data_IF_291262430092
#
_entry.id   IF_291262430092
#
_cell.length_a   1.000
_cell.length_b   1.000
_cell.length_c   1.000
_cell.angle_alpha   90.00
_cell.angle_beta   90.00
_cell.angle_gamma   90.00
#
_symmetry.space_group_name_H-M   'P 1'
#
loop_
_entity.id
_entity.type
_entity.pdbx_description
1 polymer ?
#
# COMPACT_ATOMS: atom_id res chain seq x y z
N UNK A 1 -16.75 18.48 11.59
CA UNK A 1 -16.10 19.87 10.37
C UNK A 1 -16.16 18.98 8.84
N UNK A 2 -16.91 19.30 7.93
CA UNK A 2 -17.04 18.98 6.80
C UNK A 2 -15.85 18.70 5.50
N UNK A 3 -15.84 17.98 5.34
CA UNK A 3 -14.41 17.59 4.48
C UNK A 3 -14.74 19.05 3.44
N UNK A 4 -15.57 19.24 2.82
CA UNK A 4 -15.79 20.66 1.97
C UNK A 4 -15.22 21.81 2.70
N UNK A 5 -16.00 21.48 3.88
CA UNK A 5 -15.30 23.15 4.73
C UNK A 5 -14.12 22.74 4.96
N UNK A 6 -13.70 22.18 4.99
CA UNK A 6 -11.95 21.91 5.45
C UNK A 6 -10.98 22.24 4.29
N UNK A 7 -11.68 21.96 3.11
CA UNK A 7 -11.16 22.18 2.05
C UNK A 7 -11.05 23.53 1.08
N UNK A 8 -12.24 24.13 1.72
CA UNK A 8 -12.62 25.81 1.28
C UNK A 8 -11.75 26.41 2.08
N UNK A 9 -11.70 26.22 3.54
CA UNK A 9 -10.85 26.87 4.40
C UNK A 9 -9.22 26.40 3.91
N UNK A 10 -8.84 25.40 3.22
CA UNK A 10 -7.45 25.22 3.23
C UNK A 10 -6.97 26.23 1.33
N UNK A 11 -7.96 26.71 0.92
CA UNK A 11 -8.08 27.35 -0.71
C UNK A 11 -7.90 28.55 -0.21
N UNK A 12 -8.34 28.84 0.82
CA UNK A 12 -8.21 30.81 1.26
C UNK A 12 -7.14 30.63 1.28
N UNK A 13 -6.40 29.85 2.70
CA UNK A 13 -4.98 30.21 2.96
C UNK A 13 -4.23 30.21 2.16
N UNK A 14 -4.12 28.96 1.11
CA UNK A 14 -3.29 29.14 0.18
C UNK A 14 -3.61 30.75 -0.65
N UNK A 15 -4.30 30.77 -1.02
CA UNK A 15 -4.81 32.16 -1.89
C UNK A 15 -3.62 33.33 -1.52
N UNK A 16 -4.48 33.67 0.27
CA UNK A 16 -3.17 34.06 0.93
C UNK A 16 -2.34 34.03 1.03
N UNK A 17 -1.65 32.80 1.30
CA UNK A 17 0.28 32.64 0.91
C UNK A 17 -0.02 32.95 -0.08
N UNK A 18 -0.38 32.89 -1.22
CA UNK A 18 0.17 33.55 -2.39
C UNK A 18 0.38 34.90 -2.60
N UNK A 19 -0.18 35.35 -2.15
CA UNK A 19 -0.65 37.22 -2.47
C UNK A 19 0.03 37.77 -1.48
N UNK A 20 0.49 37.05 -0.34
CA UNK A 20 1.70 37.73 0.48
C UNK A 20 3.15 37.03 -0.16
N UNK A 21 3.43 36.13 -0.72
CA UNK A 21 4.55 35.40 -1.01
C UNK A 21 4.44 35.23 -2.54
N UNK A 22 4.37 35.97 -3.36
CA UNK A 22 3.90 35.52 -4.72
C UNK A 22 4.96 34.64 -5.53
N UNK A 23 6.13 34.64 -5.23
CA UNK A 23 7.24 34.39 -5.69
C UNK A 23 7.73 33.01 -4.98
N UNK A 24 6.57 32.48 -4.23
CA UNK A 24 6.96 30.96 -3.85
C UNK A 24 6.51 30.09 -4.83
N UNK A 25 7.03 29.07 -4.58
CA UNK A 25 6.03 27.80 -5.69
C UNK A 25 5.31 26.98 -4.59
N UNK A 26 5.64 26.88 -3.23
CA UNK A 26 4.96 26.08 -2.38
C UNK A 26 3.04 26.75 -2.58
N UNK A 27 3.14 27.51 -2.91
CA UNK A 27 1.54 28.17 -2.54
C UNK A 27 1.16 27.81 -3.51
N UNK A 28 1.55 27.80 -5.11
CA UNK A 28 0.39 27.51 -6.02
C UNK A 28 0.35 25.91 -5.96
N UNK A 29 1.49 25.28 -5.59
CA UNK A 29 1.79 23.81 -5.21
C UNK A 29 0.65 23.62 -4.77
N UNK A 30 0.46 23.83 -2.99
CA UNK A 30 -0.08 23.31 -2.17
C UNK A 30 -1.95 23.85 -2.35
N UNK A 31 -2.05 25.13 -3.57
CA UNK A 31 -3.52 25.60 -4.13
C UNK A 31 -3.93 24.33 -5.06
N UNK A 32 -2.38 24.03 -5.91
CA UNK A 32 -3.26 22.98 -6.94
C UNK A 32 -3.54 21.71 -6.43
N UNK A 33 -3.10 20.73 -5.21
CA UNK A 33 -3.23 19.83 -4.71
C UNK A 33 -4.83 19.77 -4.39
N UNK A 34 -5.30 21.18 -3.42
CA UNK A 34 -6.85 21.53 -2.97
C UNK A 34 -7.73 21.39 -4.11
N UNK A 35 -7.47 21.84 -5.37
CA UNK A 35 -8.16 22.13 -6.85
C UNK A 35 -8.24 20.35 -6.82
N UNK A 36 -6.72 19.76 -7.18
CA UNK A 36 -7.24 18.49 -7.37
C UNK A 36 -8.18 18.02 -6.60
N UNK A 37 -8.51 18.02 -5.14
CA UNK A 37 -9.07 17.29 -3.83
C UNK A 37 -10.45 17.39 -4.11
N UNK A 38 -10.34 19.01 -4.76
CA UNK A 38 -11.99 19.26 -5.27
C UNK A 38 -12.44 19.12 -6.19
N UNK A 39 -11.76 17.99 -7.48
CA UNK A 39 -12.25 17.81 -8.49
C UNK A 39 -11.95 19.14 -9.66
N UNK A 40 -11.29 20.06 -9.15
CA UNK A 40 -11.55 21.54 -10.28
C UNK A 40 -9.93 21.18 -10.84
N UNK A 41 -9.80 20.19 -11.72
CA UNK A 41 -8.54 19.83 -12.49
C UNK A 41 -7.70 21.10 -13.32
N UNK A 42 -8.34 21.67 -14.20
CA UNK A 42 -8.00 22.63 -14.91
C UNK A 42 -7.60 23.42 -13.67
N UNK A 43 -7.80 24.03 -13.39
CA UNK A 43 -6.90 24.84 -11.85
C UNK A 43 -6.18 24.17 -11.22
N UNK A 44 -6.08 23.11 -10.69
CA UNK A 44 -5.11 22.39 -10.15
C UNK A 44 -3.66 22.66 -11.39
N UNK A 45 -4.30 22.26 -12.49
CA UNK A 45 -2.77 21.97 -14.14
C UNK A 45 -2.54 23.61 -13.99
N UNK A 46 -3.17 24.50 -13.78
CA UNK A 46 -3.07 26.04 -14.49
C UNK A 46 -1.80 25.85 -13.01
N UNK A 47 -2.11 25.78 -11.49
CA UNK A 47 -1.12 25.81 -10.24
C UNK A 47 -0.26 25.31 -10.34
N UNK A 48 -0.32 24.17 -10.34
CA UNK A 48 1.27 23.26 -11.23
C UNK A 48 1.95 23.97 -12.01
N UNK A 49 1.59 24.53 -12.54
CA UNK A 49 2.68 25.15 -14.07
C UNK A 49 2.97 26.81 -13.65
N UNK A 50 2.33 27.20 -12.80
CA UNK A 50 2.84 28.59 -12.24
C UNK A 50 3.63 27.62 -11.34
N UNK A 51 3.64 27.38 -10.86
CA UNK A 51 4.10 26.63 -9.25
C UNK A 51 5.95 26.42 -9.83
N UNK A 52 5.64 25.86 -11.21
CA UNK A 52 7.08 25.46 -12.25
C UNK A 52 7.58 26.83 -13.04
N UNK A 53 6.82 27.11 -12.87
CA UNK A 53 7.34 28.72 -13.65
C UNK A 53 8.35 29.62 -12.85
N UNK A 54 7.93 29.60 -11.38
CA UNK A 54 8.78 30.08 -10.71
C UNK A 54 10.12 29.19 -10.29
N UNK A 55 9.92 28.03 -9.81
CA UNK A 55 11.26 26.70 -9.76
C UNK A 55 10.86 25.77 -10.86
N UNK A 56 11.55 25.70 -11.78
CA UNK A 56 11.51 24.16 -12.49
C UNK A 56 11.79 23.22 -12.00
N UNK A 57 12.44 23.20 -11.05
CA UNK A 57 13.52 21.79 -10.19
C UNK A 57 12.08 22.07 -8.88
N UNK A 58 11.02 22.53 -8.61
CA UNK A 58 10.39 22.20 -7.47
C UNK A 58 9.78 20.80 -7.50
N UNK A 59 10.03 19.58 -6.86
CA UNK A 59 9.92 18.57 -6.86
C UNK A 59 8.27 18.19 -6.79
N UNK A 60 7.30 18.56 -5.94
CA UNK A 60 5.83 18.50 -5.50
C UNK A 60 5.30 19.03 -6.53
N UNK A 61 5.64 20.02 -6.90
CA UNK A 61 4.71 20.45 -8.68
C UNK A 61 5.39 19.69 -9.56
N UNK A 62 6.33 19.75 -9.73
CA UNK A 62 6.17 18.13 -10.45
C UNK A 62 5.80 16.94 -10.32
N UNK A 63 5.63 16.28 -9.29
CA UNK A 63 5.00 15.10 -8.83
C UNK A 63 3.36 15.22 -9.17
N UNK A 64 2.69 16.71 -8.54
CA UNK A 64 1.49 16.68 -8.57
C UNK A 64 1.34 16.84 -10.53
N UNK A 65 2.22 17.44 -10.83
CA UNK A 65 1.78 17.68 -12.50
C UNK A 65 1.65 16.09 -13.16
N UNK A 66 2.33 15.21 -12.93
CA UNK A 66 2.35 13.66 -12.77
C UNK A 66 1.35 13.27 -12.53
N UNK A 67 0.37 13.62 -11.45
CA UNK A 67 -0.30 12.83 -10.64
C UNK A 67 -1.25 13.11 -11.75
N UNK A 68 -1.55 14.50 -11.59
CA UNK A 68 -2.91 15.20 -12.59
C UNK A 68 -2.66 14.36 -13.66
N UNK A 69 -2.15 14.07 -14.91
CA UNK A 69 -2.05 13.44 -15.77
C UNK A 69 -3.16 11.76 -15.72
N UNK A 70 -2.12 11.47 -14.74
CA UNK A 70 -2.50 10.23 -14.89
C UNK A 70 -4.31 10.22 -14.16
N UNK A 71 -4.70 10.91 -13.61
CA UNK A 71 -5.70 11.40 -13.03
C UNK A 71 -6.83 11.59 -13.95
N UNK A 72 -6.24 12.55 -15.16
CA UNK A 72 -7.25 12.66 -16.06
C UNK A 72 -6.86 11.44 -17.17
N UNK A 73 -6.29 10.48 -17.10
CA UNK A 73 -6.34 9.37 -17.89
C UNK A 73 -5.30 9.83 -19.02
N UNK A 74 -4.67 10.75 -19.27
CA UNK A 74 -3.73 10.99 -20.54
C UNK A 74 -2.29 10.66 -19.92
N UNK A 75 -2.93 8.83 -20.41
CA UNK A 75 -1.50 8.55 -20.25
C UNK A 75 -0.19 8.62 -20.85
N UNK A 76 -0.50 8.63 -21.86
CA UNK A 76 0.95 9.20 -23.09
C UNK A 76 1.57 10.22 -22.80
N UNK A 77 0.61 11.53 -22.05
CA UNK A 77 1.60 13.11 -21.38
C UNK A 77 2.07 12.26 -20.14
N UNK A 78 1.57 11.57 -19.80
CA UNK A 78 2.23 10.77 -18.16
C UNK A 78 3.41 10.46 -18.30
N UNK A 79 3.51 9.56 -19.48
CA UNK A 79 4.78 8.69 -19.77
C UNK A 79 6.15 9.85 -20.31
N UNK A 80 5.44 10.55 -20.90
CA UNK A 80 6.39 11.64 -22.13
C UNK A 80 6.50 12.17 -20.53
N UNK A 81 6.00 13.12 -19.76
CA UNK A 81 6.75 13.71 -18.55
C UNK A 81 7.29 13.10 -17.85
N UNK A 82 6.98 12.23 -17.53
CA UNK A 82 7.66 10.96 -16.89
C UNK A 82 9.46 10.88 -17.22
N UNK A 83 9.34 10.49 -18.52
CA UNK A 83 10.81 10.57 -19.15
C UNK A 83 11.26 11.22 -18.76
N UNK A 84 10.58 12.52 -19.76
CA UNK A 84 11.21 14.42 -19.85
C UNK A 84 11.71 14.39 -18.19
N UNK A 85 11.64 14.21 -17.37
CA UNK A 85 12.24 14.61 -15.95
C UNK A 85 12.23 12.93 -15.04
N UNK A 86 12.79 12.46 -15.58
CA UNK A 86 13.26 11.05 -15.10
C UNK A 86 14.47 11.17 -13.73
N UNK A 87 15.37 12.35 -14.16
CA UNK A 87 16.66 12.01 -13.29
C UNK A 87 15.99 13.22 -12.24
N UNK A 88 15.44 14.34 -12.08
CA UNK A 88 14.76 14.24 -10.69
C UNK A 88 14.07 13.37 -9.95
N UNK A 89 13.60 12.38 -10.52
CA UNK A 89 12.13 11.88 -10.11
C UNK A 89 13.64 10.56 -9.16
N UNK A 90 14.09 10.59 -10.18
CA UNK A 90 15.41 9.18 -9.74
C UNK A 90 16.37 9.64 -8.22
N UNK A 91 16.33 11.24 -7.92
CA UNK A 91 17.22 11.39 -7.39
C UNK A 91 16.91 11.06 -6.21
N UNK A 92 15.65 10.80 -6.00
CA UNK A 92 15.31 10.01 -4.07
C UNK A 92 14.62 9.18 -4.34
N UNK A 93 14.62 7.93 -3.43
CA UNK A 93 13.72 6.75 -3.41
C UNK A 93 12.03 7.17 -3.18
N UNK A 94 12.28 8.15 -2.26
CA UNK A 94 10.35 8.37 -1.83
C UNK A 94 10.18 9.38 -2.89
N UNK A 95 10.41 9.78 -4.12
CA UNK A 95 9.98 10.48 -5.16
C UNK A 95 9.20 9.16 -6.12
N UNK A 96 10.26 8.40 -5.95
CA UNK A 96 9.87 7.17 -6.96
C UNK A 96 8.88 6.34 -6.35
N UNK A 97 9.01 6.49 -4.93
CA UNK A 97 7.70 5.57 -3.63
C UNK A 97 6.56 6.29 -4.66
N UNK A 98 6.69 7.59 -4.41
CA UNK A 98 5.11 8.36 -4.11
C UNK A 98 4.90 8.01 -5.53
N UNK A 99 5.78 7.99 -6.76
CA UNK A 99 5.37 7.58 -8.45
C UNK A 99 4.39 6.66 -8.73
N UNK A 100 4.87 5.59 -8.15
CA UNK A 100 4.57 4.49 -8.11
C UNK A 100 3.36 4.23 -7.21
N UNK A 101 3.28 4.54 -6.62
CA UNK A 101 1.90 4.70 -5.25
C UNK A 101 0.98 5.33 -6.15
N UNK A 102 1.35 6.56 -6.88
CA UNK A 102 0.03 7.17 -7.16
C UNK A 102 -0.53 6.87 -8.53
N UNK A 103 0.55 6.15 -9.23
CA UNK A 103 0.44 5.61 -10.33
C UNK A 103 -0.24 3.96 -10.42
N UNK A 104 -0.71 3.29 -9.37
CA UNK A 104 -0.66 1.94 -8.96
C UNK A 104 -2.13 2.36 -8.46
N UNK A 105 -2.14 3.58 -7.67
CA UNK A 105 -3.64 3.71 -7.04
C UNK A 105 -5.00 3.76 -8.29
N UNK A 106 -4.14 4.35 -9.41
CA UNK A 106 -5.49 3.82 -10.56
C UNK A 106 -6.01 2.43 -11.06
N UNK A 107 -5.33 1.79 -10.69
CA UNK A 107 -5.76 0.35 -10.13
C UNK A 107 -7.18 0.26 -9.68
N UNK A 108 -7.64 1.03 -8.56
CA UNK A 108 -8.64 0.77 -7.85
C UNK A 108 -9.60 2.22 -8.05
N UNK A 109 -9.07 2.83 -8.85
CA UNK A 109 -9.73 3.90 -9.58
C UNK A 109 -11.11 3.61 -10.10
N UNK A 110 -12.08 4.06 -10.03
CA UNK A 110 -13.60 3.34 -11.17
C UNK A 110 -13.11 4.25 -11.99
N UNK A 111 -12.19 5.35 -12.43
CA UNK A 111 -12.31 6.08 -13.97
C UNK A 111 -11.08 5.02 -14.55
N UNK A 112 -10.59 4.11 -14.14
CA UNK A 112 -9.48 3.37 -14.65
C UNK A 112 -10.46 2.43 -15.46
N UNK A 113 -11.12 1.85 -15.31
CA UNK A 113 -11.92 0.42 -15.37
C UNK A 113 -12.83 1.30 -16.11
N UNK A 114 -13.90 2.39 -16.09
CA UNK A 114 -15.10 2.61 -16.84
C UNK A 114 -14.89 3.10 -18.33
N UNK A 115 -13.35 3.46 -18.05
CA UNK A 115 -12.73 4.03 -19.47
C UNK A 115 -12.50 2.53 -20.54
N UNK A 116 -12.61 1.30 -20.04
CA UNK A 116 -12.41 0.32 -20.35
C UNK A 116 -13.80 -0.62 -20.79
N UNK A 117 -14.72 -0.13 -20.21
CA UNK A 117 -16.47 -0.50 -20.83
C UNK A 117 -17.05 0.10 -21.64
N UNK A 118 -16.74 1.01 -22.23
CA UNK A 118 -17.47 1.55 -23.62
C UNK A 118 -16.45 1.38 -25.18
N UNK A 119 -16.88 1.01 -25.71
CA UNK A 119 -16.63 0.84 -26.91
C UNK A 119 -15.76 1.75 -27.94
N UNK A 120 -15.65 3.00 -27.98
CA UNK A 120 -14.73 3.98 -28.18
C UNK A 120 -13.72 4.35 -27.50
N UNK A 121 -14.30 4.31 -25.82
CA UNK A 121 -12.78 4.86 -25.12
C UNK A 121 -12.23 3.27 -25.14
N UNK A 122 -12.85 2.26 -25.11
CA UNK A 122 -11.55 0.73 -25.38
C UNK A 122 -10.83 0.91 -26.73
N UNK A 123 -11.05 1.48 -28.01
CA UNK A 123 -10.23 1.65 -29.10
C UNK A 123 -9.23 2.60 -28.53
N UNK A 124 -9.28 3.89 -28.03
CA UNK A 124 -9.04 4.94 -27.54
C UNK A 124 -7.94 4.76 -26.72
N UNK A 125 -8.35 3.62 -25.74
CA UNK A 125 -7.32 3.38 -24.63
C UNK A 125 -6.35 1.97 -25.24
N UNK A 126 -6.54 0.87 -26.62
CA UNK A 126 -5.73 0.28 -27.20
C UNK A 126 -5.17 1.20 -27.95
N UNK A 127 -5.49 2.25 -28.54
CA UNK A 127 -4.16 2.79 -29.36
C UNK A 127 -3.37 3.59 -28.15
N UNK A 128 -3.38 4.12 -27.37
CA UNK A 128 -2.63 4.74 -25.94
C UNK A 128 -1.52 3.53 -25.68
N UNK A 129 -2.47 2.13 -25.14
CA UNK A 129 -1.58 1.04 -24.80
C UNK A 129 -0.94 0.68 -26.07
N UNK A 130 -0.64 0.59 -27.72
CA UNK A 130 0.37 0.65 -28.11
C UNK A 130 1.35 1.50 -28.08
N UNK A 131 0.75 2.99 -27.74
CA UNK A 131 1.62 4.03 -27.97
C UNK A 131 2.86 3.33 -26.46
N UNK A 132 2.31 3.01 -25.35
CA UNK A 132 2.98 2.62 -24.20
C UNK A 132 3.43 1.35 -24.50
N UNK A 133 3.56 0.49 -25.13
CA UNK A 133 3.92 -0.82 -25.53
C UNK A 133 5.48 -0.17 -26.75
N UNK A 134 4.99 0.58 -27.56
CA UNK A 134 6.20 1.22 -28.07
C UNK A 134 7.11 2.00 -27.30
N UNK A 135 6.85 2.37 -26.32
CA UNK A 135 7.76 2.98 -25.29
C UNK A 135 8.36 2.27 -24.67
N UNK A 136 7.46 1.58 -23.88
CA UNK A 136 8.19 0.50 -23.41
C UNK A 136 9.63 -1.07 -23.92
N UNK A 137 8.95 -0.92 -25.38
CA UNK A 137 10.07 -1.66 -25.90
C UNK A 137 11.27 -0.95 -26.47
N UNK A 138 11.42 0.58 -26.43
CA UNK A 138 12.33 1.76 -26.60
C UNK A 138 12.98 1.03 -25.20
N UNK A 139 12.21 1.35 -24.41
CA UNK A 139 12.99 1.44 -23.03
C UNK A 139 12.12 1.45 -21.46
N UNK A 140 12.81 0.41 -21.00
CA UNK A 140 12.00 -0.57 -19.68
C UNK A 140 11.85 -0.11 -18.49
N UNK A 141 12.96 1.21 -18.42
CA UNK A 141 12.99 2.31 -17.12
C UNK A 141 12.27 3.18 -16.76
N UNK A 142 11.19 3.38 -17.77
CA UNK A 142 9.68 3.97 -17.33
C UNK A 142 8.68 3.37 -16.53
N UNK A 143 9.24 3.30 -15.28
CA UNK A 143 7.72 2.93 -14.44
C UNK A 143 6.74 2.86 -14.69
N UNK A 144 6.30 4.30 -15.03
CA UNK A 144 4.91 4.73 -15.29
C UNK A 144 4.14 3.54 -16.58
N UNK A 145 5.20 3.83 -17.15
CA UNK A 145 4.88 3.36 -18.52
C UNK A 145 4.39 1.85 -18.68
N UNK A 146 5.59 0.90 -17.51
CA UNK A 146 5.00 -0.43 -17.08
C UNK A 146 4.24 -0.59 -15.61
N UNK A 147 4.05 0.00 -15.29
CA UNK A 147 2.44 -0.05 -14.06
C UNK A 147 1.31 0.11 -15.43
N UNK A 148 1.64 1.34 -16.04
CA UNK A 148 0.09 1.37 -16.66
C UNK A 148 -0.14 -0.30 -17.72
N UNK A 149 0.71 -0.71 -18.21
CA UNK A 149 0.94 -1.86 -18.97
C UNK A 149 0.74 -3.20 -18.04
N UNK A 150 1.25 -2.97 -17.23
CA UNK A 150 0.49 -4.13 -16.02
C UNK A 150 -0.24 -4.69 -15.61
N UNK A 151 -1.28 -3.48 -15.27
CA UNK A 151 -2.72 -2.91 -15.34
C UNK A 151 -2.96 -2.98 -16.38
N UNK A 152 -2.78 -2.97 -17.41
CA UNK A 152 -4.16 -3.46 -19.08
C UNK A 152 -4.01 -4.49 -19.02
N UNK A 153 -2.55 -5.37 -18.77
CA UNK A 153 -2.56 -6.55 -19.43
C UNK A 153 -3.51 -7.38 -18.10
N UNK A 154 -3.32 -7.48 -17.08
CA UNK A 154 -4.48 -7.31 -16.06
C UNK A 154 -5.54 -7.37 -16.62
N UNK A 155 -6.18 -6.71 -17.19
CA UNK A 155 -7.37 -6.36 -17.61
C UNK A 155 -7.95 -7.00 -18.38
N UNK A 156 -6.86 -7.33 -19.83
CA UNK A 156 -7.03 -8.53 -20.71
C UNK A 156 -7.09 -9.89 -20.63
N UNK A 157 -6.49 -10.31 -18.88
CA UNK A 157 -6.22 -11.72 -18.27
C UNK A 157 -5.29 -12.10 -19.16
N UNK A 158 -4.06 -11.53 -19.97
CA UNK A 158 -2.78 -11.69 -21.21
C UNK A 158 -1.92 -12.44 -19.76
N UNK A 159 -1.13 -13.39 -20.46
CA UNK A 159 -0.84 -14.08 -19.45
C UNK A 159 0.56 -15.02 -20.70
N UNK A 160 1.45 -14.20 -21.53
CA UNK A 160 2.77 -14.20 -22.09
C UNK A 160 3.62 -14.20 -21.34
N UNK A 161 4.79 -14.33 -21.81
CA UNK A 161 6.02 -14.29 -21.24
C UNK A 161 6.68 -13.10 -21.11
N UNK A 162 6.62 -11.52 -22.01
CA UNK A 162 6.35 -10.63 -22.14
C UNK A 162 5.82 -10.10 -20.64
N UNK A 163 4.46 -10.24 -20.84
CA UNK A 163 4.00 -9.72 -19.93
C UNK A 163 4.25 -10.41 -18.32
N UNK A 164 4.28 -11.42 -17.83
CA UNK A 164 5.27 -12.05 -16.97
C UNK A 164 6.26 -11.11 -16.61
N UNK A 165 7.22 -11.29 -17.39
CA UNK A 165 8.39 -10.23 -17.29
C UNK A 165 7.87 -8.89 -16.78
N UNK A 166 7.22 -8.00 -17.00
CA UNK A 166 6.50 -6.96 -16.88
C UNK A 166 6.07 -7.00 -15.66
N UNK A 167 5.14 -8.25 -15.14
CA UNK A 167 4.56 -8.00 -13.66
C UNK A 167 5.81 -8.37 -12.83
N UNK A 168 6.68 -9.31 -13.00
CA UNK A 168 7.96 -9.61 -12.48
C UNK A 168 8.67 -8.10 -12.27
N UNK A 169 8.72 -7.32 -13.08
CA UNK A 169 9.42 -5.89 -12.67
C UNK A 169 8.23 -5.23 -11.89
N UNK A 170 7.28 -5.31 -12.25
CA UNK A 170 6.29 -4.13 -11.12
C UNK A 170 6.35 -4.50 -9.77
N UNK A 171 5.87 -6.05 -9.61
CA UNK A 171 5.83 -6.83 -8.30
C UNK A 171 6.73 -6.14 -7.18
N UNK A 172 8.09 -6.19 -7.83
CA UNK A 172 9.30 -5.64 -6.88
C UNK A 172 9.50 -4.03 -6.37
N UNK A 173 8.75 -3.22 -7.27
CA UNK A 173 8.64 -1.55 -7.16
C UNK A 173 7.93 -1.68 -5.97
N UNK A 174 8.80 -0.22 -4.84
CA UNK A 174 8.10 0.19 -3.69
C UNK A 174 7.28 1.05 -3.97
N UNK A 175 5.93 1.38 -3.45
CA UNK A 175 5.19 2.28 -3.12
C UNK A 175 3.79 1.48 -4.18
N UNK A 176 3.99 0.52 -4.69
CA UNK A 176 2.86 -0.18 -5.28
C UNK A 176 1.76 -0.63 -4.22
N UNK A 177 0.26 -0.21 -4.26
CA UNK A 177 -0.92 -0.74 -3.67
C UNK A 177 -0.54 -1.84 -3.79
N UNK A 178 -0.97 -2.74 -2.38
CA UNK A 178 -1.49 -4.09 -2.06
C UNK A 178 -2.03 -4.66 -2.65
N UNK A 179 -3.56 -4.51 -3.32
CA UNK A 179 -4.17 -5.01 -4.05
C UNK A 179 -4.08 -5.45 -5.38
N UNK A 180 -2.88 -4.24 -6.15
CA UNK A 180 -2.21 -4.32 -7.33
C UNK A 180 -1.24 -5.24 -7.19
N UNK A 181 -0.25 -5.48 -6.07
CA UNK A 181 0.88 -6.24 -5.63
C UNK A 181 0.25 -7.47 -5.75
N UNK A 182 -0.58 -7.68 -5.09
CA UNK A 182 -1.38 -8.79 -4.68
C UNK A 182 -1.49 -9.71 -5.66
N UNK A 183 -2.55 -8.85 -7.16
CA UNK A 183 -2.92 -10.03 -8.14
C UNK A 183 -1.49 -9.91 -8.65
N UNK A 184 -0.73 -9.29 -9.25
CA UNK A 184 0.53 -9.69 -9.49
C UNK A 184 1.02 -10.90 -9.30
N UNK A 185 1.19 -10.79 -7.47
CA UNK A 185 1.67 -12.04 -7.01
C UNK A 185 1.05 -13.17 -7.57
N UNK A 186 -0.40 -13.07 -7.56
CA UNK A 186 -1.29 -14.09 -7.59
C UNK A 186 -1.13 -14.81 -9.56
N UNK A 187 -1.08 -14.09 -10.08
CA UNK A 187 -0.92 -14.16 -11.30
C UNK A 187 0.49 -15.13 -11.67
N UNK A 188 1.51 -14.48 -11.27
CA UNK A 188 2.80 -14.77 -11.15
C UNK A 188 2.75 -16.44 -10.35
N UNK A 189 2.21 -16.47 -9.29
CA UNK A 189 1.98 -17.81 -8.61
C UNK A 189 2.05 -18.59 -9.49
N UNK A 190 1.06 -18.57 -10.40
CA UNK A 190 0.09 -19.95 -11.36
C UNK A 190 1.72 -20.71 -12.28
N UNK A 191 2.70 -19.68 -12.53
CA UNK A 191 4.07 -20.05 -13.41
C UNK A 191 4.78 -20.52 -12.60
N UNK A 192 5.02 -19.77 -11.16
CA UNK A 192 6.41 -19.51 -10.78
C UNK A 192 5.93 -19.46 -8.70
N UNK A 193 5.20 -20.52 -8.61
CA UNK A 193 4.63 -21.09 -6.91
C UNK A 193 5.86 -20.10 -6.21
N UNK A 194 6.98 -20.72 -6.16
CA UNK A 194 8.09 -19.69 -5.26
C UNK A 194 7.85 -18.51 -5.37
N UNK A 195 7.41 -17.81 -5.82
CA UNK A 195 6.99 -16.36 -5.96
C UNK A 195 6.27 -16.05 -4.01
N UNK A 196 5.24 -16.65 -3.89
CA UNK A 196 5.12 -16.83 -2.47
C UNK A 196 5.54 -17.31 -1.20
N UNK A 197 6.69 -17.18 -1.32
CA UNK A 197 7.85 -17.28 -0.94
C UNK A 197 9.14 -15.91 -0.47
N UNK A 198 8.62 -15.25 -1.59
CA UNK A 198 9.86 -14.18 -1.87
C UNK A 198 9.74 -13.55 -0.50
N UNK A 199 10.35 -13.13 0.47
CA UNK A 199 10.41 -12.13 1.84
C UNK A 199 10.68 -10.89 1.12
N UNK A 200 11.18 -10.38 0.30
CA UNK A 200 11.35 -9.32 -0.14
C UNK A 200 10.14 -8.61 -1.03
N UNK A 201 9.48 -9.56 -1.49
CA UNK A 201 7.91 -8.67 -1.92
C UNK A 201 7.44 -8.87 -1.04
N UNK A 202 7.32 -9.69 -0.41
CA UNK A 202 6.34 -9.85 1.40
C UNK A 202 6.10 -8.80 1.80
N UNK A 203 7.83 -8.27 1.97
CA UNK A 203 8.14 -7.02 2.87
C UNK A 203 7.63 -5.94 2.34
N UNK A 204 7.40 -5.87 1.35
CA UNK A 204 6.84 -3.88 0.41
C UNK A 204 5.36 -4.20 0.79
N UNK A 205 4.33 -5.45 1.39
CA UNK A 205 3.08 -4.66 1.48
C UNK A 205 2.66 -4.28 2.73
N UNK A 206 1.65 -3.06 2.70
CA UNK A 206 1.64 -2.38 3.41
C UNK A 206 0.25 -2.97 4.45
N UNK A 207 -0.41 -3.69 4.30
CA UNK A 207 -1.12 -4.32 4.48
C UNK A 207 -2.12 -5.68 4.63
N UNK A 208 -2.72 -6.85 4.92
CA UNK A 208 -3.17 -7.68 4.41
C UNK A 208 -4.56 -7.47 3.25
N UNK A 209 -4.28 -7.82 1.75
CA UNK A 209 -4.94 -7.70 1.03
C UNK A 209 -5.79 -8.49 1.25
N UNK A 210 -7.46 -8.09 0.74
CA UNK A 210 -8.58 -9.23 1.41
C UNK A 210 -8.46 -10.22 0.63
N UNK A 211 -8.40 -10.59 -0.61
CA UNK A 211 -8.25 -11.81 -1.06
C UNK A 211 -7.29 -12.98 -0.49
N UNK A 212 -6.35 -12.38 0.42
CA UNK A 212 -4.72 -13.48 0.88
C UNK A 212 -5.39 -13.95 1.88
N UNK A 213 -6.67 -13.47 2.46
CA UNK A 213 -7.48 -14.20 4.20
C UNK A 213 -7.71 -15.47 3.81
N UNK A 214 -7.89 -16.07 2.44
CA UNK A 214 -8.42 -17.25 1.98
C UNK A 214 -7.38 -17.98 1.31
N UNK A 215 -6.01 -17.81 1.71
CA UNK A 215 -4.92 -18.43 1.35
C UNK A 215 -3.79 -18.66 2.01
N UNK A 216 -2.99 -19.48 1.94
CA UNK A 216 -1.98 -19.77 2.30
C UNK A 216 -0.77 -19.23 2.48
N UNK A 217 -0.85 -17.68 1.84
CA UNK A 217 0.32 -16.53 1.87
C UNK A 217 0.01 -16.25 3.11
N UNK A 218 -1.36 -16.13 3.49
CA UNK A 218 -1.42 -15.07 5.07
C UNK A 218 -0.41 -15.29 5.90
N UNK A 219 0.09 -16.38 6.80
CA UNK A 219 1.13 -17.03 7.81
C UNK A 219 2.31 -16.43 7.25
N UNK A 220 2.92 -16.62 6.04
CA UNK A 220 4.06 -16.19 5.50
C UNK A 220 4.22 -14.75 5.23
N UNK A 221 3.44 -13.85 5.46
CA UNK A 221 3.24 -12.22 4.92
C UNK A 221 3.45 -12.06 6.63
N UNK A 222 2.08 -12.32 7.85
CA UNK A 222 2.56 -12.03 8.58
C UNK A 222 3.37 -12.12 9.55
N UNK A 223 4.23 -13.32 9.49
CA UNK A 223 5.56 -13.86 9.66
C UNK A 223 7.20 -12.81 9.62
N UNK A 224 6.30 -12.55 8.04
CA UNK A 224 7.10 -11.49 7.88
C UNK A 224 7.06 -9.72 7.94
N UNK A 225 5.62 -9.32 8.54
CA UNK A 225 5.61 -8.32 9.06
C UNK A 225 6.32 -8.28 10.34
N UNK A 226 6.16 -9.27 10.79
CA UNK A 226 6.73 -9.54 12.39
C UNK A 226 8.10 -9.37 12.54
N UNK A 227 8.61 -10.05 11.30
CA UNK A 227 10.41 -9.90 11.24
C UNK A 227 10.61 -8.76 10.79
N UNK A 228 9.92 -7.87 10.10
CA UNK A 228 10.52 -6.61 10.13
C UNK A 228 10.74 -5.39 11.24
N UNK A 229 10.07 -5.88 12.13
CA UNK A 229 10.09 -5.47 13.70
C UNK A 229 9.25 -3.92 13.27
N UNK A 230 8.15 -3.85 12.69
CA UNK A 230 7.66 -2.49 12.47
C UNK A 230 6.32 -2.80 13.35
N UNK A 231 6.46 -2.31 14.61
CA UNK A 231 5.13 -2.08 15.45
C UNK A 231 3.80 -2.26 15.14
N UNK A 232 3.86 -0.69 14.05
CA UNK A 232 2.33 -0.35 13.88
C UNK A 232 1.89 -1.03 12.77
N UNK A 233 2.77 -1.68 11.69
CA UNK A 233 2.39 -2.53 10.49
C UNK A 233 2.01 -3.80 11.31
N UNK A 234 2.68 -4.49 12.45
CA UNK A 234 2.07 -5.88 13.00
C UNK A 234 1.05 -5.63 13.44
N UNK A 235 0.43 -4.44 14.05
CA UNK A 235 -0.62 -4.28 14.97
C UNK A 235 -1.53 -4.15 14.47
N UNK A 236 -1.50 -3.13 12.92
CA UNK A 236 -2.54 -3.11 12.14
C UNK A 236 -3.01 -4.06 11.25
N UNK A 237 -2.09 -5.15 11.35
CA UNK A 237 -2.44 -6.25 10.25
C UNK A 237 -3.04 -7.55 11.43
N UNK A 238 -2.67 -7.05 12.30
CA UNK A 238 -3.66 -8.15 13.55
C UNK A 238 -5.16 -7.43 13.93
N UNK A 239 -5.06 -6.50 13.73
CA UNK A 239 -6.48 -6.00 14.00
C UNK A 239 -7.68 -5.78 13.01
N UNK A 240 -7.02 -6.20 11.93
CA UNK A 240 -7.48 -6.26 10.74
C UNK A 240 -8.05 -7.83 10.80
N UNK A 241 -7.20 -9.03 11.01
CA UNK A 241 -8.01 -10.25 11.37
C UNK A 241 -8.92 -10.17 11.89
N UNK A 242 -8.61 -9.49 13.20
CA UNK A 242 -9.94 -9.72 14.45
C UNK A 242 -11.18 -9.16 13.27
N UNK A 243 -11.12 -7.93 13.08
CA UNK A 243 -12.16 -7.58 12.22
C UNK A 243 -13.06 -8.65 10.94
N UNK A 244 -11.99 -9.48 10.58
CA UNK A 244 -12.06 -10.46 9.31
C UNK A 244 -12.90 -11.47 9.76
N UNK A 245 -12.61 -11.75 11.21
CA UNK A 245 -12.59 -12.88 11.71
C UNK A 245 -12.20 -14.10 11.70
N UNK A 246 -10.93 -13.94 11.01
CA UNK A 246 -9.87 -15.50 10.31
C UNK A 246 -8.36 -14.77 11.63
N UNK A 247 -8.31 -16.59 12.03
CA UNK A 247 -7.39 -16.87 12.45
C UNK A 247 -6.12 -17.48 11.88
N UNK A 248 -4.71 -16.89 12.01
CA UNK A 248 -3.79 -17.18 11.34
C UNK A 248 -3.16 -18.50 12.33
N UNK A 249 -2.38 -19.71 11.61
CA UNK A 249 -1.90 -20.55 12.31
C UNK A 249 -0.96 -20.08 13.82
N UNK A 250 -1.07 -21.83 14.31
CA UNK A 250 -0.53 -21.34 15.45
C UNK A 250 0.81 -21.05 15.90
N UNK A 251 1.84 -21.33 15.02
CA UNK A 251 3.11 -20.61 14.79
C UNK A 251 3.12 -19.48 14.46
N UNK A 252 1.99 -18.55 13.89
CA UNK A 252 2.26 -17.23 13.30
C UNK A 252 1.61 -16.54 15.18
N UNK A 253 0.41 -17.24 15.22
CA UNK A 253 -0.25 -16.72 16.86
C UNK A 253 1.44 -16.60 17.68
N UNK A 254 1.63 -17.73 17.97
CA UNK A 254 2.91 -17.50 18.71
C UNK A 254 3.92 -16.83 18.34
N UNK A 255 4.46 -16.30 17.68
CA UNK A 255 5.59 -15.14 16.94
C UNK A 255 5.04 -14.21 17.37
N UNK A 256 3.25 -13.66 17.22
CA UNK A 256 2.72 -12.27 17.48
C UNK A 256 2.74 -12.00 19.33
N UNK A 257 2.64 -13.26 19.55
CA UNK A 257 2.41 -13.12 21.27
C UNK A 257 4.06 -12.83 21.48
N UNK A 258 4.92 -13.21 21.21
CA UNK A 258 6.37 -13.44 21.60
C UNK A 258 7.01 -11.74 21.00
N UNK A 259 6.30 -10.84 19.83
CA UNK A 259 6.48 -9.80 19.35
C UNK A 259 6.16 -9.07 20.30
N UNK A 260 5.04 -9.32 20.93
CA UNK A 260 3.66 -8.38 21.42
C UNK A 260 4.84 -8.14 23.12
N UNK A 261 5.26 -9.12 23.54
CA UNK A 261 5.67 -9.63 25.00
C UNK A 261 7.21 -8.40 24.53
N UNK A 262 7.90 -8.80 23.68
CA UNK A 262 9.34 -8.44 23.21
C UNK A 262 9.57 -6.57 23.67
N UNK A 263 7.66 -6.07 22.59
CA UNK A 263 7.62 -4.61 22.41
C UNK A 263 6.82 -4.14 23.82
N UNK A 264 6.63 -4.84 24.57
CA UNK A 264 5.47 -4.12 25.99
C UNK A 264 4.30 -4.00 25.47
N UNK A 265 3.55 -4.90 24.03
CA UNK A 265 1.95 -4.33 23.74
C UNK A 265 1.27 -5.38 24.33
N UNK A 266 0.53 -5.08 24.98
CA UNK A 266 -0.68 -5.99 25.92
C UNK A 266 -1.96 -5.36 25.83
N UNK A 267 -2.88 -5.78 25.28
CA UNK A 267 -4.38 -5.98 24.94
C UNK A 267 -5.10 -6.98 24.92
N UNK A 268 -6.22 -6.92 24.54
CA UNK A 268 -7.61 -7.96 24.52
C UNK A 268 -7.51 -8.64 23.00
N UNK A 269 -6.50 -8.30 21.90
CA UNK A 269 -5.81 -9.66 21.05
C UNK A 269 -4.93 -10.27 21.62
N UNK A 270 -4.16 -10.02 22.26
CA UNK A 270 -3.01 -10.85 22.97
C UNK A 270 -3.62 -12.19 23.91
N UNK A 271 -4.24 -11.25 24.50
CA UNK A 271 -5.02 -12.32 25.47
C UNK A 271 -6.11 -13.48 25.03
N UNK A 272 -6.79 -12.82 23.76
CA UNK A 272 -7.18 -14.16 22.94
C UNK A 272 -6.17 -15.02 21.93
N UNK A 273 -5.64 -14.68 21.49
CA UNK A 273 -4.52 -15.59 21.04
C UNK A 273 -3.79 -16.40 22.14
N UNK A 274 -3.18 -15.74 23.06
CA UNK A 274 -2.83 -16.46 24.17
C UNK A 274 -3.73 -17.38 24.93
N UNK A 275 -5.11 -17.37 25.05
CA UNK A 275 -6.11 -18.25 25.32
C UNK A 275 -6.07 -19.56 24.42
N UNK A 276 -6.17 -19.15 22.78
CA UNK A 276 -6.41 -19.47 21.68
C UNK A 276 -5.04 -21.11 21.77
N UNK A 277 -4.14 -20.76 21.78
CA UNK A 277 -2.52 -21.20 22.20
C UNK A 277 -2.70 -22.38 23.17
N UNK A 278 -2.86 -21.58 24.52
CA UNK A 278 -3.27 -22.61 25.72
C UNK A 278 -4.28 -23.61 25.42
N UNK A 279 -5.28 -23.30 24.78
CA UNK A 279 -6.55 -24.68 24.56
C UNK A 279 -5.72 -25.38 23.75
N UNK A 280 -5.38 -24.76 22.84
CA UNK A 280 -4.70 -25.43 21.58
C UNK A 280 -3.85 -26.72 22.01
N UNK A 281 -3.12 -26.88 23.45
CA UNK A 281 -1.77 -27.25 24.06
C UNK A 281 -1.14 -26.44 23.74
N UNK A 282 -0.65 -25.47 22.88
CA UNK A 282 0.64 -24.99 22.83
C UNK A 282 1.28 -24.14 24.01
N UNK A 283 1.80 -24.92 24.36
CA UNK A 283 1.76 -24.59 26.45
C UNK A 283 3.65 -24.41 26.55
N UNK A 284 4.32 -23.48 26.70
CA UNK A 284 5.69 -23.34 27.68
C UNK A 284 5.68 -21.95 28.54
N UNK A 285 7.09 -21.85 28.86
CA UNK A 285 7.54 -21.12 29.95
C UNK A 285 7.27 -19.61 29.52
N UNK A 286 7.14 -18.92 27.78
CA UNK A 286 6.77 -18.05 27.83
C UNK A 286 5.63 -17.37 27.23
N UNK A 287 4.56 -18.00 27.24
CA UNK A 287 3.67 -18.37 26.25
C UNK A 287 2.73 -18.42 28.48
N UNK A 288 3.14 -18.78 28.94
CA UNK A 288 2.87 -18.99 30.43
C UNK A 288 3.18 -17.30 31.25
N UNK A 289 4.14 -16.91 31.12
CA UNK A 289 4.64 -15.62 31.80
C UNK A 289 4.34 -14.23 30.64
N UNK A 290 3.73 -15.28 29.48
CA UNK A 290 2.62 -13.77 28.83
C UNK A 290 1.19 -13.77 29.38
N UNK A 291 0.53 -14.51 29.50
CA UNK A 291 -0.65 -14.95 30.25
C UNK A 291 -0.68 -14.48 31.65
N UNK A 292 0.37 -14.84 32.41
CA UNK A 292 0.28 -14.10 33.92
C UNK A 292 0.31 -12.49 33.56
N UNK A 293 1.53 -12.31 32.56
CA UNK A 293 1.24 -10.46 32.59
C UNK A 293 0.24 -9.81 32.19
N UNK A 294 -0.55 -10.28 31.86
CA UNK A 294 -1.95 -9.80 30.87
C UNK A 294 -3.08 -10.37 32.04
N UNK A 295 -3.18 -10.92 32.85
CA UNK A 295 -3.82 -10.65 34.35
C UNK A 295 -3.07 -10.01 35.39
N UNK A 296 -1.61 -9.33 35.38
CA UNK A 296 -1.10 -8.64 36.03
C UNK A 296 -1.57 -6.85 35.75
N UNK A 297 -1.56 -6.99 34.51
CA UNK A 297 -2.22 -5.83 34.21
C UNK A 297 -4.00 -5.55 33.59
N UNK A 298 -4.22 -6.37 34.37
CA UNK A 298 -5.92 -6.18 34.56
C UNK A 298 -6.60 -6.42 33.09
N UNK A 299 -6.26 -7.45 32.25
CA UNK A 299 -6.62 -7.58 31.01
C UNK A 299 -7.28 -8.59 30.42
N UNK A 300 -6.84 -9.85 31.68
CA UNK A 300 -7.51 -11.02 31.99
C UNK A 300 -7.99 -11.11 33.53
N UNK A 301 -9.24 -11.34 33.33
CA UNK A 301 -9.52 -11.70 34.98
C UNK A 301 -9.10 -13.00 35.18
N UNK A 302 -8.50 -13.62 36.48
CA UNK A 302 -7.90 -14.82 37.28
C UNK A 302 -8.67 -15.46 37.07
N UNK A 303 -10.36 -15.37 36.71
CA UNK A 303 -10.51 -16.99 36.89
C UNK A 303 -11.34 -17.36 35.58
N UNK A 304 -10.17 -17.04 34.46
CA UNK A 304 -10.34 -17.03 32.61
C UNK A 304 -9.67 -18.39 32.92
N UNK A 305 -10.47 -19.49 31.99
CA UNK A 305 -10.03 -20.81 31.82
C UNK A 305 -8.45 -21.23 31.68
N UNK A 306 -7.91 -20.49 30.77
CA UNK A 306 -6.17 -20.66 30.55
C UNK A 306 -5.62 -20.44 31.72
N UNK A 307 -5.75 -20.29 32.60
CA UNK A 307 -4.75 -20.37 34.06
C UNK A 307 -5.34 -21.72 34.60
N UNK A 308 -6.37 -21.94 34.50
CA UNK A 308 -6.80 -23.93 34.89
C UNK A 308 -6.11 -24.41 33.94
N UNK A 309 -6.09 -24.39 33.06
CA UNK A 309 -5.42 -25.12 31.89
C UNK A 309 -3.78 -25.08 32.14
N UNK A 310 -3.18 -24.08 32.36
CA UNK A 310 -1.84 -23.62 32.55
C UNK A 310 -1.44 -24.38 34.24
N UNK A 311 -2.02 -24.56 35.40
CA UNK A 311 -2.14 -25.38 36.23
C UNK A 311 -1.75 -26.35 36.17
N UNK A 312 -2.75 -27.02 35.41
CA UNK A 312 -2.30 -28.84 34.99
C UNK A 312 -1.69 -28.97 34.60
N UNK A 313 -0.32 -28.14 33.86
CA UNK A 313 0.65 -28.16 33.11
C UNK A 313 2.28 -27.74 34.16
N UNK A 314 1.71 -27.44 35.09
CA UNK A 314 2.57 -27.31 35.87
C UNK A 314 2.49 -25.70 36.64
N UNK A 315 2.15 -25.10 35.60
CA UNK A 315 2.43 -23.11 35.80
C UNK A 315 1.88 -22.37 36.88
N UNK A 316 2.12 -22.87 37.86
CA UNK A 316 1.07 -21.77 39.25
C UNK A 316 1.75 -20.04 38.87
N UNK A 317 0.48 -19.44 39.20
CA UNK A 317 0.81 -17.99 39.22
C UNK A 317 1.38 -17.47 40.50
N UNK A 318 2.67 -17.06 40.55
CA UNK A 318 3.04 -16.51 42.03
C UNK A 318 3.04 -15.07 42.22
#
# INVERSE_FOLDING_TARGET
MDQNTLLDIRIIKFQDYIRRKPNSPFGYYGLGVQYMLSNKHQLADKMFTQSLKIDPCYMPAKLGKLEYYLTKSKFVNAARYYQKNKDSFLEKKIYIKRIHNFSSRLYISRNFFENLRKFRSLFAFNEKVGILQKMYNNSTENTVVNILLAMSFIKEKRVDDRSLMLYKLCVNMNGIIDKLRWDLVEIISNKEPLILHNEKIAGLFQSIPEKVYKKDYLDFLLSTFISQQNKEKVINAFSSLQENHVLPNNTTLWKYIDFCSNNNIWNSTVALYCQKLIEDGWINNSLASSAFTLRNKGIVDKDNKMFKTLALYGYVGH
#
